data_IF_134136444619
#
_entry.id   IF_134136444619
#
_cell.length_a   1.000
_cell.length_b   1.000
_cell.length_c   1.000
_cell.angle_alpha   90.00
_cell.angle_beta   90.00
_cell.angle_gamma   90.00
#
_symmetry.space_group_name_H-M   'P 1'
#
loop_
_entity.id
_entity.type
_entity.pdbx_description
1 polymer ?
#
# COMPACT_ATOMS: atom_id res chain seq x y z
N UNK A 1 13.65 -19.83 -20.87
CA UNK A 1 14.77 -18.48 -20.41
C UNK A 1 14.11 -17.01 -21.07
N UNK A 2 13.60 -16.42 -20.08
CA UNK A 2 12.67 -15.19 -20.53
C UNK A 2 14.03 -14.25 -21.38
N UNK A 3 12.95 -14.02 -22.61
CA UNK A 3 13.44 -13.28 -23.87
C UNK A 3 13.70 -11.66 -22.91
N UNK A 4 14.75 -11.06 -23.04
CA UNK A 4 15.31 -9.62 -23.16
C UNK A 4 13.95 -8.52 -23.81
N UNK A 5 13.85 -8.04 -23.54
CA UNK A 5 13.20 -6.77 -24.25
C UNK A 5 14.14 -6.10 -25.65
N UNK A 6 13.40 -5.54 -26.68
CA UNK A 6 14.71 -5.13 -27.47
C UNK A 6 15.09 -4.11 -26.94
N UNK A 7 16.26 -4.05 -26.87
CA UNK A 7 16.76 -2.38 -26.24
C UNK A 7 16.33 -1.39 -27.46
N UNK A 8 15.45 -0.17 -26.83
CA UNK A 8 15.16 0.79 -27.98
C UNK A 8 16.40 1.30 -28.64
N UNK A 9 16.31 1.99 -29.69
CA UNK A 9 17.18 2.72 -30.61
C UNK A 9 17.49 4.08 -29.63
N UNK A 10 19.02 4.41 -29.48
CA UNK A 10 19.80 5.65 -28.78
C UNK A 10 19.22 6.78 -29.02
N UNK A 11 17.80 7.19 -30.27
CA UNK A 11 17.46 8.52 -30.00
C UNK A 11 16.26 8.36 -29.28
N UNK A 12 15.51 6.67 -29.42
CA UNK A 12 14.16 7.01 -28.84
C UNK A 12 14.67 6.23 -27.25
N UNK A 13 15.57 5.75 -27.02
CA UNK A 13 15.74 6.29 -25.45
C UNK A 13 16.22 6.95 -24.98
N UNK A 14 16.86 7.78 -25.27
CA UNK A 14 16.93 9.58 -25.05
C UNK A 14 15.63 10.46 -24.45
N UNK A 15 14.97 10.11 -25.76
CA UNK A 15 13.21 10.56 -25.59
C UNK A 15 13.02 10.22 -24.49
N UNK A 16 12.42 8.96 -24.14
CA UNK A 16 11.81 8.05 -23.30
C UNK A 16 12.82 8.27 -21.58
N UNK A 17 13.85 8.53 -21.93
CA UNK A 17 14.88 9.15 -20.69
C UNK A 17 13.74 10.07 -20.13
N UNK A 18 13.86 11.60 -21.17
CA UNK A 18 13.64 13.05 -20.87
C UNK A 18 11.71 12.53 -20.87
N UNK A 19 10.95 11.99 -21.25
CA UNK A 19 9.44 11.48 -20.81
C UNK A 19 9.35 11.33 -19.37
N UNK A 20 10.21 10.35 -19.20
CA UNK A 20 10.19 9.47 -17.47
C UNK A 20 10.63 10.70 -16.70
N UNK A 21 11.58 11.57 -16.93
CA UNK A 21 12.18 12.49 -15.87
C UNK A 21 10.69 13.76 -15.86
N UNK A 22 10.79 13.84 -16.92
CA UNK A 22 9.41 15.31 -17.06
C UNK A 22 8.32 14.30 -16.31
N UNK A 23 7.73 13.66 -16.39
CA UNK A 23 6.35 12.93 -15.90
C UNK A 23 6.92 12.40 -14.28
N UNK A 24 8.21 12.59 -13.96
CA UNK A 24 8.15 12.25 -12.22
C UNK A 24 8.48 13.30 -11.58
N UNK A 25 8.49 14.45 -12.42
CA UNK A 25 9.39 16.01 -11.62
C UNK A 25 7.43 16.46 -11.76
N UNK A 26 6.66 16.15 -12.59
CA UNK A 26 5.75 16.98 -12.67
C UNK A 26 4.11 16.49 -11.55
N UNK A 27 4.72 14.90 -11.67
CA UNK A 27 3.75 14.15 -10.65
C UNK A 27 3.19 13.46 -11.69
N UNK A 28 2.97 13.03 -12.75
CA UNK A 28 2.11 13.02 -14.10
C UNK A 28 1.88 11.40 -14.20
N UNK A 29 3.58 10.54 -13.67
CA UNK A 29 3.57 9.54 -13.96
C UNK A 29 3.73 9.03 -12.19
N UNK A 30 3.10 7.75 -12.18
CA UNK A 30 2.52 6.65 -11.17
C UNK A 30 4.07 6.15 -10.89
N UNK A 31 4.46 5.78 -9.40
CA UNK A 31 5.50 5.27 -9.38
C UNK A 31 5.55 4.13 -9.58
N UNK A 32 4.63 2.98 -10.07
CA UNK A 32 4.83 1.48 -10.83
C UNK A 32 5.13 1.50 -12.06
N UNK A 33 4.00 2.55 -12.84
CA UNK A 33 4.54 3.02 -14.50
C UNK A 33 6.39 3.49 -14.40
N UNK A 34 6.72 4.06 -13.79
CA UNK A 34 7.95 4.87 -13.34
C UNK A 34 8.92 3.61 -13.64
N UNK A 35 8.85 2.84 -12.35
CA UNK A 35 9.41 1.55 -12.21
C UNK A 35 9.26 0.60 -13.29
N UNK A 36 8.59 0.28 -14.37
CA UNK A 36 8.46 -0.55 -15.15
C UNK A 36 8.84 0.20 -15.96
N UNK A 37 9.09 1.57 -16.35
CA UNK A 37 9.84 2.33 -17.68
C UNK A 37 11.23 1.85 -17.67
N UNK A 38 11.78 2.26 -16.56
CA UNK A 38 13.21 2.20 -15.88
C UNK A 38 13.66 0.89 -16.35
N UNK A 39 12.66 0.13 -16.18
CA UNK A 39 13.34 -1.44 -16.00
C UNK A 39 13.33 -1.89 -18.16
N UNK A 40 12.05 -1.31 -18.87
CA UNK A 40 12.35 -1.57 -19.63
C UNK A 40 13.69 -1.09 -20.68
N UNK A 41 13.82 0.79 -20.24
CA UNK A 41 14.80 1.64 -20.61
C UNK A 41 16.33 0.99 -20.11
N UNK A 42 16.45 0.03 -18.97
CA UNK A 42 17.49 -0.93 -18.99
C UNK A 42 18.20 -2.14 -19.85
N UNK A 43 17.15 -2.52 -20.66
CA UNK A 43 16.98 -3.66 -21.65
C UNK A 43 17.14 -5.42 -20.60
N UNK A 44 16.54 -4.84 -19.52
CA UNK A 44 17.01 -6.20 -18.83
C UNK A 44 15.23 -6.42 -18.36
N UNK A 45 15.27 -8.05 -18.13
CA UNK A 45 14.07 -8.83 -17.70
C UNK A 45 13.85 -8.19 -15.77
N UNK A 46 12.54 -9.04 -15.46
CA UNK A 46 12.42 -8.59 -14.21
C UNK A 46 12.93 -9.20 -13.29
N UNK A 47 13.72 -10.16 -13.66
CA UNK A 47 14.63 -10.92 -12.75
C UNK A 47 15.49 -10.61 -13.17
N UNK A 48 16.35 -10.16 -13.85
CA UNK A 48 17.72 -9.67 -14.39
C UNK A 48 17.69 -8.52 -13.52
N UNK A 49 16.11 -7.20 -13.95
CA UNK A 49 16.36 -5.88 -13.05
C UNK A 49 16.41 -6.54 -11.31
N UNK A 50 15.78 -7.10 -10.66
CA UNK A 50 15.69 -7.38 -9.47
C UNK A 50 16.80 -7.76 -8.79
N UNK A 51 17.85 -8.63 -9.46
CA UNK A 51 18.91 -9.15 -9.41
C UNK A 51 20.07 -7.83 -9.41
N UNK A 52 20.23 -6.89 -9.93
CA UNK A 52 20.82 -5.75 -10.56
C UNK A 52 20.68 -4.89 -9.40
N UNK A 53 19.17 -4.73 -8.72
CA UNK A 53 18.98 -4.07 -8.06
C UNK A 53 19.27 -4.42 -6.29
N UNK A 54 19.53 -5.83 -6.09
CA UNK A 54 19.88 -6.56 -5.12
C UNK A 54 18.47 -6.66 -4.56
N UNK A 55 17.52 -6.84 -5.08
CA UNK A 55 15.61 -7.15 -5.07
C UNK A 55 15.43 -8.58 -5.03
N UNK A 56 14.63 -8.98 -4.58
CA UNK A 56 13.67 -10.26 -5.19
C UNK A 56 12.57 -9.87 -6.22
N UNK A 57 12.45 -11.13 -6.85
CA UNK A 57 11.58 -10.54 -8.12
C UNK A 57 10.18 -10.11 -7.98
N UNK A 58 10.04 -10.94 -6.91
CA UNK A 58 8.82 -10.72 -5.79
C UNK A 58 8.35 -9.29 -5.72
N UNK A 59 9.73 -8.51 -5.06
CA UNK A 59 9.38 -7.48 -4.51
C UNK A 59 9.25 -6.56 -5.65
N UNK A 60 10.08 -6.96 -6.50
CA UNK A 60 10.06 -5.70 -8.15
C UNK A 60 8.48 -6.14 -8.42
N UNK A 61 8.11 -7.33 -8.57
CA UNK A 61 6.80 -7.65 -9.37
C UNK A 61 5.59 -6.34 -8.39
N UNK A 62 5.86 -6.70 -6.91
CA UNK A 62 4.55 -5.84 -6.46
C UNK A 62 4.97 -4.37 -6.22
N UNK A 63 6.16 -3.80 -6.68
CA UNK A 63 6.29 -1.93 -6.97
C UNK A 63 5.70 -2.02 -8.18
N UNK A 64 5.71 -2.45 -9.39
CA UNK A 64 5.39 -2.77 -10.56
C UNK A 64 4.00 -3.07 -10.47
N UNK A 65 3.37 -3.54 -9.87
CA UNK A 65 2.04 -3.82 -10.00
C UNK A 65 1.20 -2.25 -9.20
N UNK A 66 1.69 -1.64 -8.86
CA UNK A 66 1.51 -0.66 -8.03
C UNK A 66 0.48 -1.03 -6.51
N UNK A 67 0.31 -2.64 -6.01
CA UNK A 67 -0.07 -2.69 -4.69
C UNK A 67 0.59 -3.65 -4.06
N UNK A 68 1.75 -3.13 -3.90
CA UNK A 68 2.74 -3.75 -2.56
C UNK A 68 3.16 -2.50 -1.74
N UNK A 69 3.82 -2.16 -0.59
CA UNK A 69 4.13 -1.41 0.63
C UNK A 69 5.66 -1.49 0.61
N UNK A 70 5.76 -0.91 -0.56
CA UNK A 70 7.67 -0.85 -0.75
C UNK A 70 8.30 0.21 0.33
N UNK A 71 9.78 -0.62 0.85
CA UNK A 71 10.08 0.49 1.74
C UNK A 71 11.15 1.69 0.75
N UNK A 72 11.10 3.04 1.18
CA UNK A 72 11.83 4.19 0.61
C UNK A 72 13.41 3.38 0.36
N UNK A 73 14.46 2.43 1.22
CA UNK A 73 15.38 1.69 0.78
C UNK A 73 15.07 1.09 -0.46
N UNK A 74 13.87 0.74 -0.89
CA UNK A 74 13.90 -0.39 -2.16
C UNK A 74 13.84 0.50 -3.00
N UNK A 75 12.65 1.72 -2.80
CA UNK A 75 12.62 2.70 -4.43
C UNK A 75 14.21 3.01 -4.54
N UNK A 76 14.51 3.71 -3.86
CA UNK A 76 16.02 4.22 -4.24
C UNK A 76 17.02 3.61 -4.56
N UNK A 77 16.84 1.63 -4.03
CA UNK A 77 17.77 0.91 -4.84
C UNK A 77 17.28 1.48 -6.20
N UNK A 78 16.11 0.74 -6.40
CA UNK A 78 15.69 1.06 -8.09
C UNK A 78 16.18 2.63 -9.11
N UNK A 79 15.57 3.82 -7.60
CA UNK A 79 16.11 4.97 -8.58
C UNK A 79 17.49 5.21 -8.79
N UNK A 80 18.49 4.64 -8.20
CA UNK A 80 19.83 5.04 -8.07
C UNK A 80 20.55 4.50 -9.77
N UNK A 81 19.75 3.72 -10.09
CA UNK A 81 20.65 2.99 -11.46
C UNK A 81 20.28 4.30 -12.16
N UNK A 82 19.45 5.36 -12.58
CA UNK A 82 19.04 6.60 -12.79
C UNK A 82 19.31 7.64 -11.98
N UNK A 83 20.13 7.73 -11.41
CA UNK A 83 20.70 8.86 -10.53
C UNK A 83 19.32 9.78 -9.91
N UNK A 84 18.23 9.34 -9.49
CA UNK A 84 16.88 9.10 -8.70
C UNK A 84 16.80 9.03 -7.51
N UNK A 85 16.51 10.15 -6.67
CA UNK A 85 15.98 9.59 -5.01
C UNK A 85 14.66 9.88 -5.00
N UNK A 86 13.69 8.97 -3.83
CA UNK A 86 12.34 9.12 -3.01
C UNK A 86 12.93 10.21 -2.84
N UNK A 87 12.12 11.74 -2.64
CA UNK A 87 11.78 12.77 -1.69
C UNK A 87 10.19 13.01 -1.64
N UNK A 88 10.02 14.08 -0.71
CA UNK A 88 8.99 14.88 -0.58
C UNK A 88 8.69 16.15 -1.72
N UNK A 89 7.55 15.90 -2.10
CA UNK A 89 7.07 17.14 -3.03
C UNK A 89 5.86 18.12 -2.74
N UNK A 90 6.21 19.30 -3.14
CA UNK A 90 4.74 20.01 -2.48
C UNK A 90 3.53 19.50 -3.25
N UNK A 91 2.30 19.70 -2.44
CA UNK A 91 0.79 19.21 -2.69
C UNK A 91 0.83 20.60 -3.49
N UNK A 92 0.92 20.41 -4.85
CA UNK A 92 0.70 21.42 -5.79
C UNK A 92 -1.06 21.15 -5.89
N UNK A 93 -1.81 22.39 -6.14
CA UNK A 93 -3.18 22.45 -5.95
C UNK A 93 -3.88 22.19 -7.22
N UNK A 94 -3.24 20.77 -7.65
CA UNK A 94 -3.70 20.48 -9.24
C UNK A 94 -4.92 19.82 -8.47
N UNK A 95 -6.25 20.36 -9.23
CA UNK A 95 -7.52 19.97 -8.84
C UNK A 95 -7.83 18.38 -9.37
N UNK A 96 -9.05 17.33 -8.63
CA UNK A 96 -9.36 16.80 -8.55
C UNK A 96 -9.65 16.04 -10.05
N UNK A 97 -9.41 15.72 -11.07
CA UNK A 97 -9.66 15.86 -11.83
C UNK A 97 -9.69 13.83 -12.40
N UNK A 98 -10.31 12.97 -11.30
CA UNK A 98 -11.15 11.92 -11.30
C UNK A 98 -12.26 11.90 -10.20
N UNK A 99 -13.24 12.45 -10.08
CA UNK A 99 -14.35 12.25 -9.47
C UNK A 99 -15.50 13.12 -10.62
N UNK A 100 -16.20 12.03 -11.13
CA UNK A 100 -17.43 11.98 -12.19
C UNK A 100 -18.38 13.47 -10.59
N UNK A 101 -19.20 14.41 -11.11
CA UNK A 101 -19.67 15.29 -10.04
C UNK A 101 -20.73 13.98 -9.94
N UNK A 102 -21.07 14.38 -8.03
CA UNK A 102 -22.27 13.87 -7.82
C UNK A 102 -23.55 14.97 -8.19
N UNK A 103 -24.23 14.00 -9.16
CA UNK A 103 -25.48 14.82 -9.85
C UNK A 103 -26.15 14.76 -9.05
N UNK A 104 -26.03 16.30 -8.59
CA UNK A 104 -27.14 16.82 -7.71
C UNK A 104 -28.42 17.02 -8.58
N UNK A 105 -29.18 16.13 -8.55
CA UNK A 105 -30.90 16.08 -7.90
C UNK A 105 -31.28 16.51 -7.34
N UNK A 106 -30.90 18.16 -7.91
CA UNK A 106 -32.08 19.35 -7.88
C UNK A 106 -33.29 19.43 -8.53
N UNK A 107 -34.66 18.13 -7.51
CA UNK A 107 -36.23 18.63 -7.53
C UNK A 107 -36.30 19.07 -6.18
N UNK A 108 -36.84 20.64 -6.31
CA UNK A 108 -37.66 20.74 -5.09
C UNK A 108 -38.88 20.09 -4.35
N UNK A 109 -38.84 19.69 -3.41
CA UNK A 109 -39.93 19.70 -2.60
C UNK A 109 -39.86 20.44 -1.24
N UNK A 110 -41.15 21.69 -1.50
CA UNK A 110 -40.59 22.66 -1.10
C UNK A 110 -41.25 22.02 0.47
N UNK A 111 -41.35 22.37 1.91
CA UNK A 111 -41.25 22.20 3.21
C UNK A 111 -43.27 22.61 3.47
N UNK A 112 -43.57 21.56 3.50
CA UNK A 112 -45.03 21.95 4.29
C UNK A 112 -45.13 21.69 5.56
N UNK A 113 -45.39 22.32 6.40
CA UNK A 113 -45.41 22.04 8.09
C UNK A 113 -46.89 21.33 8.15
N UNK A 114 -47.28 20.60 9.05
CA UNK A 114 -48.28 20.02 9.79
C UNK A 114 -47.81 19.76 11.18
N UNK A 115 -48.33 20.27 12.22
CA UNK A 115 -48.33 19.57 13.90
C UNK A 115 -48.62 18.21 13.80
N UNK A 116 -48.66 17.59 14.40
CA UNK A 116 -48.95 17.09 15.83
C UNK A 116 -48.67 16.30 16.51
N UNK A 117 -48.37 16.55 17.98
CA UNK A 117 -48.48 15.65 19.27
C UNK A 117 -47.59 14.33 19.21
N UNK A 118 -46.56 13.91 19.75
CA UNK A 118 -46.17 12.76 20.73
C UNK A 118 -45.17 13.28 22.20
N UNK A 119 -45.48 13.59 23.04
CA UNK A 119 -44.53 13.54 24.28
C UNK A 119 -43.71 12.23 24.38
N UNK A 120 -42.55 12.68 24.54
CA UNK A 120 -41.40 12.11 24.83
C UNK A 120 -41.41 11.62 26.76
N UNK A 121 -42.39 10.31 27.08
CA UNK A 121 -42.15 9.79 28.55
C UNK A 121 -40.73 8.74 28.38
N UNK A 122 -40.81 8.83 29.82
CA UNK A 122 -39.20 8.13 30.55
C UNK A 122 -37.96 8.81 30.37
N UNK A 123 -37.47 9.48 31.48
CA UNK A 123 -36.83 9.29 32.45
C UNK A 123 -36.27 8.01 32.88
N UNK A 124 -35.48 7.45 33.04
CA UNK A 124 -34.80 6.42 33.82
C UNK A 124 -33.39 6.35 34.06
N UNK A 125 -32.89 7.41 34.98
CA UNK A 125 -31.74 7.18 35.99
C UNK A 125 -31.58 5.78 36.69
N UNK A 126 -30.35 5.62 36.65
CA UNK A 126 -29.95 4.55 37.70
C UNK A 126 -29.76 3.18 37.95
N UNK A 127 -28.33 2.64 37.27
CA UNK A 127 -27.45 1.91 38.39
C UNK A 127 -26.61 1.17 37.85
N UNK A 128 -25.30 1.60 38.32
CA UNK A 128 -23.95 0.52 38.29
C UNK A 128 -23.58 0.29 39.69
N UNK A 129 -22.55 -0.82 40.21
CA UNK A 129 -22.89 -2.10 39.85
C UNK A 129 -22.78 -2.77 41.44
N UNK A 130 -22.95 -3.90 41.23
CA UNK A 130 -22.62 -4.66 42.41
C UNK A 130 -22.57 -6.46 42.27
N UNK A 131 -21.69 -7.49 42.02
CA UNK A 131 -21.81 -8.59 42.37
C UNK A 131 -20.76 -9.23 42.31
N UNK A 132 -20.13 -9.49 43.93
CA UNK A 132 -19.16 -9.72 44.59
C UNK A 132 -19.48 -11.24 44.65
N UNK A 133 -18.71 -12.26 44.30
CA UNK A 133 -18.33 -13.05 44.76
C UNK A 133 -16.65 -13.92 44.16
N UNK A 134 -15.95 -14.07 44.15
CA UNK A 134 -14.86 -15.24 45.30
C UNK A 134 -15.35 -16.92 45.12
N UNK A 135 -14.39 -17.22 45.05
CA UNK A 135 -14.22 -18.46 44.84
C UNK A 135 -12.81 -18.63 43.48
N UNK A 136 -12.12 -19.00 44.56
CA UNK A 136 -11.02 -19.70 44.95
C UNK A 136 -10.31 -20.55 44.14
N UNK A 137 -8.96 -21.25 44.35
CA UNK A 137 -7.09 -20.93 43.45
C UNK A 137 -7.48 -22.34 42.45
N UNK A 138 -5.89 -21.92 41.42
CA UNK A 138 -5.87 -22.99 40.68
C UNK A 138 -5.15 -24.02 41.81
N UNK A 139 -5.58 -25.55 41.77
CA UNK A 139 -5.04 -26.81 42.14
C UNK A 139 -4.00 -26.92 41.08
N UNK A 140 -2.79 -26.97 41.58
CA UNK A 140 -1.45 -27.26 41.22
C UNK A 140 -1.24 -28.68 40.90
N UNK A 141 -0.65 -29.58 40.18
CA UNK A 141 -0.17 -30.84 40.34
C UNK A 141 1.13 -30.86 39.27
N UNK A 142 2.44 -30.57 39.54
CA UNK A 142 3.38 -31.95 39.80
C UNK A 142 4.15 -31.86 38.22
N UNK A 143 4.72 -31.46 37.83
CA UNK A 143 6.55 -32.17 37.97
C UNK A 143 6.44 -33.69 37.21
N UNK A 144 7.05 -33.71 36.04
CA UNK A 144 7.19 -34.55 34.92
C UNK A 144 8.62 -34.57 34.04
N UNK A 145 9.56 -34.81 34.13
CA UNK A 145 10.69 -35.45 33.26
C UNK A 145 11.05 -35.21 32.33
N UNK A 146 12.06 -34.52 31.58
CA UNK A 146 12.63 -35.03 30.08
C UNK A 146 12.68 -35.76 29.47
N UNK A 147 11.80 -36.36 28.35
CA UNK A 147 12.59 -37.39 27.47
C UNK A 147 14.05 -37.13 27.03
N UNK A 148 14.71 -38.71 27.25
CA UNK A 148 16.40 -38.63 26.50
C UNK A 148 15.77 -39.92 25.80
N UNK A 149 16.92 -39.94 25.15
CA UNK A 149 17.18 -40.89 23.91
C UNK A 149 16.43 -40.65 22.63
N UNK A 150 17.06 -41.13 21.38
CA UNK A 150 18.03 -41.44 20.90
C UNK A 150 18.46 -42.03 19.39
N UNK A 151 20.04 -41.98 18.55
CA UNK A 151 19.75 -42.39 17.35
C UNK A 151 20.71 -41.31 16.41
N UNK A 152 22.06 -41.31 16.62
CA UNK A 152 22.95 -42.62 15.23
C UNK A 152 23.57 -41.46 14.10
N UNK A 153 24.68 -41.48 13.91
CA UNK A 153 25.58 -42.74 14.17
C UNK A 153 27.20 -42.52 13.84
N UNK A 154 28.30 -43.43 13.69
CA UNK A 154 29.62 -43.04 13.17
C UNK A 154 29.40 -43.64 11.72
#
# INVERSE_FOLDING_TARGET
MPRNPPRPDPATARAQLDALYKGLADGSLDLAAAVRRMRHLSGLTQPQFAHHRGLSVQALRQVESGKGNPTVATLNAIAGVFGLKVGLVPLSPQGTSSGAPPKGTSSGASPKGTSSGAPPGGTSFGAPPEGTSSGAPPEGTSSGAPPKGTSSGA
#
